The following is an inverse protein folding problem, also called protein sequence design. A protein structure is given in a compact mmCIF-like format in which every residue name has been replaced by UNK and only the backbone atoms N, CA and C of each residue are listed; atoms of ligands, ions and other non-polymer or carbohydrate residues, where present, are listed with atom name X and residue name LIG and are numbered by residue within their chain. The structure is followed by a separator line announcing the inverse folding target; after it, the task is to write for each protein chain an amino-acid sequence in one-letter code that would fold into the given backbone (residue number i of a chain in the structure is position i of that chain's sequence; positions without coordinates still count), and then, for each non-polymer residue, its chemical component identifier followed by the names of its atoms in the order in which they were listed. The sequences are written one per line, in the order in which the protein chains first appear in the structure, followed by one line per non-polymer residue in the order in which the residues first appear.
data_IF_412537490977
#
_entry.id   IF_412537490977
#
_cell.length_a   1.000
_cell.length_b   1.000
_cell.length_c   1.000
_cell.angle_alpha   90.00
_cell.angle_beta   90.00
_cell.angle_gamma   90.00
#
_symmetry.space_group_name_H-M   'P 1'
#
loop_
_entity.id
_entity.type
_entity.pdbx_description
1 polymer ?
#
# COMPACT_ATOMS: atom_id res chain seq x y z
N UNK A 1 -9.40 -1.71 24.16
CA UNK A 1 -8.52 -0.81 22.95
C UNK A 1 -8.86 -1.54 22.16
N UNK A 2 -8.67 -0.61 20.35
CA UNK A 2 -8.86 -1.44 19.23
C UNK A 2 -7.30 -2.30 19.17
N UNK A 3 -7.22 -3.69 18.70
CA UNK A 3 -6.27 -4.04 18.51
C UNK A 3 -5.50 -3.88 17.44
N UNK A 4 -5.97 -3.30 16.35
CA UNK A 4 -5.16 -2.22 15.44
C UNK A 4 -3.77 -1.09 15.94
N UNK A 5 -4.76 -1.02 17.07
CA UNK A 5 -4.07 0.08 17.87
C UNK A 5 -2.95 -0.29 18.37
N UNK A 6 -2.84 -1.32 18.95
CA UNK A 6 -1.86 -2.14 19.62
C UNK A 6 -0.74 -2.60 18.74
N UNK A 7 -1.18 -3.01 17.74
CA UNK A 7 -0.26 -3.66 16.34
C UNK A 7 0.77 -2.00 15.96
N UNK A 8 -0.05 -1.18 15.62
CA UNK A 8 0.66 0.10 15.13
C UNK A 8 1.65 0.53 15.70
N UNK A 9 1.20 0.54 17.59
CA UNK A 9 2.36 0.76 18.84
C UNK A 9 3.68 0.40 18.91
N UNK A 10 3.40 -1.34 18.30
CA UNK A 10 4.18 -1.95 17.97
C UNK A 10 5.79 -1.53 17.23
N UNK A 11 4.77 -0.69 16.03
CA UNK A 11 6.02 -0.25 14.61
C UNK A 11 7.09 0.62 15.27
N UNK A 12 8.10 0.80 14.46
CA UNK A 12 9.05 1.92 14.89
C UNK A 12 8.94 2.98 14.11
N UNK A 13 9.24 4.21 14.22
CA UNK A 13 8.52 5.48 13.21
C UNK A 13 8.81 5.11 11.91
N UNK A 14 9.98 4.88 11.63
CA UNK A 14 10.12 4.43 10.00
C UNK A 14 9.69 3.45 9.55
N UNK A 15 8.90 2.23 9.87
CA UNK A 15 7.97 1.39 9.54
C UNK A 15 6.63 2.36 9.92
N UNK A 16 6.07 3.10 10.35
CA UNK A 16 4.96 4.27 10.44
C UNK A 16 5.00 5.36 9.42
N UNK A 17 6.60 5.68 9.18
CA UNK A 17 6.76 6.67 8.02
C UNK A 17 6.52 5.76 6.81
N UNK A 18 6.98 4.45 6.55
CA UNK A 18 6.60 3.98 5.36
C UNK A 18 5.47 3.30 5.28
N UNK A 19 4.22 3.09 5.63
CA UNK A 19 3.30 2.43 5.94
C UNK A 19 2.68 3.60 5.13
N UNK A 20 2.38 5.11 5.88
CA UNK A 20 1.88 6.06 5.67
C UNK A 20 2.39 6.17 4.03
N UNK A 21 3.44 5.95 3.61
CA UNK A 21 3.84 6.30 2.02
C UNK A 21 3.19 5.44 1.32
N UNK A 22 3.13 4.03 1.89
CA UNK A 22 2.61 3.10 1.36
C UNK A 22 0.65 3.55 1.10
N UNK A 23 0.42 3.59 1.85
CA UNK A 23 -1.16 4.10 2.17
C UNK A 23 -1.71 5.24 0.82
N UNK A 24 -0.71 6.08 1.49
CA UNK A 24 -0.78 7.44 0.40
C UNK A 24 -0.66 7.00 -1.29
N UNK A 25 0.30 6.21 -1.86
CA UNK A 25 0.31 5.32 -3.08
C UNK A 25 -0.45 4.81 -3.73
N UNK A 26 -1.21 3.92 -2.94
CA UNK A 26 -2.55 3.12 -2.74
C UNK A 26 -3.50 3.96 -3.06
N UNK A 27 -3.53 4.88 -2.38
CA UNK A 27 -4.99 5.62 -2.41
C UNK A 27 -5.04 7.00 -3.72
N UNK A 28 -3.40 6.70 -3.90
CA UNK A 28 -3.28 8.09 -5.22
C UNK A 28 -4.02 6.93 -6.80
N UNK A 29 -3.03 5.62 -6.44
CA UNK A 29 -3.77 4.62 -7.66
C UNK A 29 -5.50 4.32 -7.94
N UNK A 30 -5.69 4.58 -6.28
CA UNK A 30 -7.26 4.23 -6.11
C UNK A 30 -8.10 5.94 -7.05
N UNK A 31 -7.79 6.95 -6.84
CA UNK A 31 -8.31 7.74 -7.04
C UNK A 31 -8.40 7.90 -8.76
N UNK A 32 -6.92 7.86 -9.33
CA UNK A 32 -6.81 7.39 -10.78
C UNK A 32 -7.89 6.48 -11.21
N UNK A 33 -7.80 5.40 -10.56
CA UNK A 33 -8.59 4.23 -11.12
C UNK A 33 -10.24 5.21 -11.10
N UNK A 34 -10.16 5.39 -9.82
CA UNK A 34 -12.12 6.72 -9.75
C UNK A 34 -12.47 7.30 -10.90
N UNK A 35 -11.05 7.95 -11.57
CA UNK A 35 -11.45 9.40 -12.07
C UNK A 35 -11.25 8.23 -14.03
N UNK A 36 -10.69 7.18 -14.23
CA UNK A 36 -10.93 6.65 -15.29
C UNK A 36 -12.40 6.05 -15.08
N UNK A 37 -13.31 5.81 -14.41
CA UNK A 37 -14.55 5.38 -14.43
C UNK A 37 -14.50 3.88 -13.64
N UNK A 38 -13.77 3.52 -13.65
CA UNK A 38 -13.61 1.91 -12.66
C UNK A 38 -14.09 1.91 -11.88
N UNK A 39 -14.98 1.21 -11.35
CA UNK A 39 -15.86 1.15 -10.31
C UNK A 39 -14.84 0.24 -9.07
N UNK A 40 -13.84 1.21 -8.41
CA UNK A 40 -13.77 0.95 -6.74
C UNK A 40 -14.14 1.18 -5.55
N UNK A 41 -13.77 0.24 -4.84
CA UNK A 41 -14.50 0.52 -3.21
C UNK A 41 -14.28 1.34 -2.54
N UNK A 42 -15.33 2.14 -3.26
CA UNK A 42 -15.09 3.77 -1.89
C UNK A 42 -14.79 3.43 -0.17
N UNK A 43 -15.20 2.61 0.05
CA UNK A 43 -14.93 2.20 1.37
C UNK A 43 -13.01 1.22 1.76
N UNK A 44 -12.76 1.00 0.91
CA UNK A 44 -11.11 0.30 0.91
C UNK A 44 -10.51 1.81 0.93
N UNK A 45 -10.69 2.59 0.23
CA UNK A 45 -10.47 4.29 0.33
C UNK A 45 -10.16 4.82 1.55
N UNK A 46 -11.88 4.56 2.25
CA UNK A 46 -11.96 5.50 3.39
C UNK A 46 -11.29 4.44 4.55
N UNK A 47 -10.95 3.53 4.69
CA UNK A 47 -10.62 2.88 5.66
C UNK A 47 -8.54 2.87 5.56
N UNK A 48 -8.38 2.85 4.16
CA UNK A 48 -6.88 3.88 3.88
C UNK A 48 -6.82 5.02 5.08
N UNK A 49 -8.18 5.93 4.63
CA UNK A 49 -7.31 7.61 5.47
C UNK A 49 -7.63 7.14 6.46
N UNK A 50 -8.52 6.28 7.38
CA UNK A 50 -8.41 6.26 8.41
C UNK A 50 -7.52 5.75 9.15
N UNK A 51 -6.55 4.66 8.40
CA UNK A 51 -5.07 3.75 8.69
C UNK A 51 -4.58 4.56 8.99
N UNK A 52 -4.12 5.73 7.59
CA UNK A 52 -3.28 7.00 7.93
C UNK A 52 -3.19 8.00 8.93
N UNK A 53 -4.71 7.93 9.06
CA UNK A 53 -4.69 8.86 10.22
C UNK A 53 -4.53 8.38 11.69
N UNK A 54 -4.36 7.31 11.53
CA UNK A 54 -4.29 6.89 13.08
C UNK A 54 -2.48 6.42 12.66
N UNK A 55 -1.68 6.45 12.19
CA UNK A 55 -0.21 6.08 12.04
C UNK A 55 0.50 7.75 12.59
N UNK A 56 -0.80 8.55 11.68
CA UNK A 56 0.13 10.26 12.38
C UNK A 56 -0.37 10.23 13.70
N UNK A 57 -1.58 9.84 14.05
CA UNK A 57 -1.81 10.15 15.56
C UNK A 57 -0.30 9.30 16.42
N UNK A 58 -0.52 8.14 16.17
CA UNK A 58 0.57 7.57 16.93
C UNK A 58 2.15 8.38 16.79
N UNK A 59 2.43 8.77 15.76
CA UNK A 59 3.83 9.61 15.32
C UNK A 59 3.57 10.65 16.25
N UNK A 60 2.62 11.53 16.33
CA UNK A 60 1.79 12.49 17.13
C UNK A 60 2.24 12.38 18.30
N UNK A 61 1.62 11.48 18.96
CA UNK A 61 1.61 10.82 20.49
C UNK A 61 3.29 10.72 20.69
N UNK A 62 4.19 9.81 19.59
CA UNK A 62 5.53 10.64 20.30
C UNK A 62 6.38 11.49 19.91
N UNK A 63 5.90 13.13 19.97
CA UNK A 63 6.25 13.93 19.63
C UNK A 63 6.71 14.24 18.02
N UNK A 64 6.52 13.32 17.28
CA UNK A 64 6.96 13.29 16.09
C UNK A 64 5.59 13.73 14.77
N UNK A 65 6.34 14.43 14.09
CA UNK A 65 5.64 15.21 12.20
C UNK A 65 6.52 14.86 11.18
N UNK A 66 5.43 13.56 10.48
CA UNK A 66 6.03 13.45 8.97
C UNK A 66 6.07 14.51 8.16
N UNK A 67 7.18 14.77 7.61
CA UNK A 67 7.23 16.10 6.59
C UNK A 67 7.36 15.14 5.23
N UNK A 68 7.22 15.71 4.41
CA UNK A 68 7.01 15.10 2.32
C UNK A 68 7.48 16.65 1.44
N UNK A 69 9.26 16.02 1.86
CA UNK A 69 9.22 16.84 0.86
C UNK A 69 9.52 16.96 -0.42
N UNK A 70 10.28 18.10 -1.59
CA UNK A 70 10.96 17.33 -3.00
C UNK A 70 12.46 16.71 -2.56
N UNK A 71 13.16 16.84 -1.57
CA UNK A 71 14.09 16.36 -0.97
C UNK A 71 13.98 14.74 0.11
N UNK A 72 13.07 14.65 -0.05
CA UNK A 72 12.78 13.35 0.62
C UNK A 72 11.84 13.37 2.09
N UNK A 73 12.03 12.44 2.69
CA UNK A 73 10.96 11.59 3.88
C UNK A 73 11.60 12.42 5.03
N UNK A 74 10.67 13.36 6.06
CA UNK A 74 11.91 13.84 7.26
C UNK A 74 10.81 13.43 8.29
N UNK A 75 11.26 13.18 9.47
CA UNK A 75 10.96 12.93 10.40
C UNK A 75 11.02 14.13 11.24
N UNK A 76 10.37 15.02 12.34
CA UNK A 76 10.37 16.14 12.55
C UNK A 76 10.24 15.89 14.38
N UNK A 77 10.87 16.30 15.04
CA UNK A 77 10.59 16.69 16.69
C UNK A 77 10.11 17.15 16.92
N UNK A 78 9.06 17.61 17.51
CA UNK A 78 7.85 18.72 17.57
C UNK A 78 9.03 19.24 18.53
N UNK A 79 9.17 18.88 19.71
CA UNK A 79 9.91 19.46 20.53
C UNK A 79 11.03 20.54 20.85
N UNK A 80 11.49 19.85 19.82
CA UNK A 80 13.44 20.41 19.38
C UNK A 80 13.67 21.11 17.54
N UNK A 81 12.00 20.62 16.98
CA UNK A 81 12.34 21.14 15.96
C UNK A 81 13.13 20.49 14.78
N UNK A 82 14.15 19.57 15.26
CA UNK A 82 14.89 18.77 14.85
C UNK A 82 14.13 17.52 14.05
N UNK A 83 14.84 18.20 12.36
CA UNK A 83 14.63 16.97 11.47
C UNK A 83 15.53 16.15 11.07
N UNK A 84 14.71 14.66 11.06
CA UNK A 84 15.68 13.09 10.30
C UNK A 84 15.17 13.19 9.31
N UNK A 85 16.47 12.75 8.59
CA UNK A 85 16.02 12.30 7.06
C UNK A 85 15.53 10.80 7.04
N UNK A 86 14.40 10.33 6.65
CA UNK A 86 14.25 8.73 6.66
C UNK A 86 14.07 7.76 5.51
N UNK A 87 14.73 8.61 4.17
CA UNK A 87 14.29 8.40 2.73
C UNK A 87 14.93 7.25 2.79
N UNK A 88 15.80 6.67 3.11
CA UNK A 88 16.78 5.46 2.77
C UNK A 88 16.04 4.51 3.81
N UNK A 89 15.71 4.51 4.81
CA UNK A 89 14.99 3.07 5.61
C UNK A 89 13.91 3.27 5.10
N UNK A 90 12.79 4.28 5.07
CA UNK A 90 11.65 4.15 4.35
C UNK A 90 11.71 3.25 3.22
N UNK A 91 12.31 3.96 2.14
CA UNK A 91 13.12 2.98 0.99
C UNK A 91 12.90 1.50 0.45
N UNK A 92 13.88 0.88 2.01
CA UNK A 92 14.29 -0.08 2.25
C UNK A 92 13.10 -0.97 2.55
N UNK A 93 12.34 -0.49 3.78
CA UNK A 93 11.04 -1.47 4.33
C UNK A 93 10.13 -1.85 3.50
N UNK A 94 9.62 -0.60 2.38
CA UNK A 94 8.82 -0.81 1.29
C UNK A 94 9.63 -1.87 -0.05
N UNK A 95 10.48 -1.75 0.07
CA UNK A 95 11.42 -2.50 -1.22
C UNK A 95 11.38 -3.98 -0.28
N UNK A 96 11.25 -4.21 1.00
CA UNK A 96 11.83 -5.43 1.57
C UNK A 96 10.39 -6.45 1.75
N UNK A 97 9.29 -5.17 1.89
CA UNK A 97 8.09 -5.92 1.89
C UNK A 97 7.92 -6.68 0.38
N UNK A 98 8.33 -5.79 -0.71
CA UNK A 98 7.53 -6.49 -1.79
C UNK A 98 8.48 -7.82 -1.93
N UNK A 99 9.82 -8.35 -1.81
CA UNK A 99 10.38 -9.45 -2.16
C UNK A 99 9.71 -11.01 -1.41
N UNK A 100 9.47 -10.56 -0.18
CA UNK A 100 8.33 -11.02 0.64
C UNK A 100 6.89 -11.69 0.23
N UNK A 101 6.39 -10.68 -0.47
CA UNK A 101 5.19 -11.72 -0.96
C UNK A 101 5.53 -12.12 -2.49
N UNK A 102 6.20 -11.98 -3.39
CA UNK A 102 6.82 -12.82 -4.40
C UNK A 102 7.03 -14.31 -4.15
N UNK A 103 7.33 -14.80 -3.19
CA UNK A 103 7.44 -15.88 -2.77
C UNK A 103 5.69 -16.75 -1.75
N UNK A 104 5.29 -16.36 -2.07
CA UNK A 104 3.79 -16.81 -1.31
C UNK A 104 2.84 -17.02 -2.23
N UNK A 105 2.83 -16.17 -3.76
CA UNK A 105 1.71 -16.45 -5.02
C UNK A 105 2.63 -17.75 -5.43
N UNK A 106 3.76 -18.36 -6.14
CA UNK A 106 4.15 -19.69 -6.16
C UNK A 106 3.17 -21.12 -5.97
N UNK A 107 2.43 -20.96 -5.29
CA UNK A 107 1.97 -22.40 -4.46
C UNK A 107 0.55 -22.51 -4.47
N UNK A 108 -0.47 -21.66 -5.34
CA UNK A 108 -1.68 -22.04 -5.59
C UNK A 108 -1.87 -21.66 -6.75
N UNK A 109 -1.20 -22.30 -7.65
CA UNK A 109 -1.90 -22.51 -9.17
C UNK A 109 -1.42 -23.87 -9.81
N UNK A 110 -1.87 -24.99 -9.33
CA UNK A 110 -2.10 -26.38 -9.23
C UNK A 110 -3.54 -26.73 -9.29
N UNK A 111 -4.55 -26.45 -9.60
CA UNK A 111 -5.71 -27.49 -9.98
C UNK A 111 -6.76 -26.27 -10.33
N UNK A 112 -7.29 -26.13 -11.63
CA UNK A 112 -8.28 -26.35 -12.45
C UNK A 112 -7.87 -25.78 -13.78
N UNK A 113 -7.79 -26.83 -14.67
CA UNK A 113 -8.06 -26.13 -16.17
C UNK A 113 -7.15 -27.60 -17.21
N UNK A 114 -8.59 -28.54 -17.26
CA UNK A 114 -8.55 -29.33 -18.31
C UNK A 114 -9.55 -28.66 -19.11
N UNK A 115 -8.56 -28.00 -19.93
CA UNK A 115 -8.73 -27.97 -21.28
C UNK A 115 -9.76 -27.94 -22.67
N UNK A 116 -10.62 -27.60 -22.75
CA UNK A 116 -11.41 -27.27 -23.93
C UNK A 116 -11.28 -26.06 -24.96
N UNK A 117 -10.37 -27.11 -26.21
CA UNK A 117 -10.27 -25.77 -27.00
C UNK A 117 -9.88 -26.87 -28.18
N UNK A 118 -10.21 -26.98 -28.97
CA UNK A 118 -10.08 -27.15 -30.64
C UNK A 118 -11.11 -26.37 -31.49
N UNK A 119 -10.82 -25.10 -32.13
CA UNK A 119 -11.43 -24.58 -33.01
C UNK A 119 -10.62 -25.55 -34.59
N UNK A 120 -10.66 -24.71 -35.99
CA UNK A 120 -12.04 -24.46 -36.31
C UNK A 120 -12.14 -25.63 -37.86
N UNK A 121 -13.27 -25.39 -38.50
CA UNK A 121 -13.05 -25.81 -39.62
C UNK A 121 -14.16 -25.20 -40.00
N UNK A 122 -14.36 -24.05 -41.62
CA UNK A 122 -15.08 -23.66 -42.30
C UNK A 122 -15.57 -24.62 -43.55
N UNK A 123 -17.03 -24.45 -43.70
CA UNK A 123 -18.00 -24.99 -45.08
C UNK A 123 -19.12 -24.70 -44.92
N UNK A 124 -20.16 -23.33 -45.25
CA UNK A 124 -19.83 -23.16 -47.00
C UNK A 124 -21.59 -23.26 -46.99
N UNK A 125 -21.87 -22.54 -47.02
CA UNK A 125 -23.51 -22.70 -47.14
C UNK A 125 -23.95 -21.79 -48.97
N UNK A 126 -23.96 -22.49 -49.67
CA UNK A 126 -24.49 -21.81 -50.99
C UNK A 126 -25.27 -22.39 -51.80
N UNK A 127 -26.50 -22.00 -52.14
CA UNK A 127 -27.72 -22.43 -52.70
C UNK A 127 -28.71 -22.96 -52.19
#
# INVERSE_FOLDING_TARGET
MNKQMQELNKKTNEELAALIMRLRSQLLESRFKQIAGEIEKTHTMKQMRQMIARCMYILRTRNLKISLGVHGIYLINIADNKSINVTEAVDKIINKESETKDSKVKKTETKTAAEKATEPTTKGESK
#
